data_IF_115315939637
#
_entry.id   IF_115315939637
#
_cell.length_a   1.000
_cell.length_b   1.000
_cell.length_c   1.000
_cell.angle_alpha   90.00
_cell.angle_beta   90.00
_cell.angle_gamma   90.00
#
_symmetry.space_group_name_H-M   'P 1'
#
loop_
_entity.id
_entity.type
_entity.pdbx_description
1 polymer ?
#
# COMPACT_ATOMS: atom_id res chain seq x y z
N UNK A 1 -17.43 -0.79 -14.92
CA UNK A 1 -16.00 0.60 -14.75
C UNK A 1 -16.32 1.53 -15.26
N UNK A 2 -16.18 2.50 -14.27
CA UNK A 2 -16.14 3.84 -15.29
C UNK A 2 -14.69 3.99 -16.05
N UNK A 3 -15.56 5.16 -17.48
CA UNK A 3 -14.37 5.26 -18.07
C UNK A 3 -13.61 5.84 -17.58
N UNK A 4 -13.87 7.22 -16.91
CA UNK A 4 -12.58 7.85 -15.39
C UNK A 4 -11.73 6.89 -15.39
N UNK A 5 -11.99 5.75 -14.31
CA UNK A 5 -11.07 4.72 -14.09
C UNK A 5 -10.10 3.94 -14.68
N UNK A 6 -10.98 3.71 -15.75
CA UNK A 6 -9.67 2.96 -16.79
C UNK A 6 -8.76 4.04 -17.64
N UNK A 7 -9.21 5.35 -17.94
CA UNK A 7 -8.15 6.27 -17.98
C UNK A 7 -7.42 6.48 -17.03
N UNK A 8 -7.48 6.26 -15.71
CA UNK A 8 -6.71 6.69 -14.84
C UNK A 8 -5.83 5.33 -14.34
N UNK A 9 -6.00 4.42 -14.63
CA UNK A 9 -5.35 2.96 -14.31
C UNK A 9 -4.57 2.98 -16.02
N UNK A 10 -4.63 3.19 -16.92
CA UNK A 10 -3.80 3.42 -18.23
C UNK A 10 -2.62 4.64 -17.72
N UNK A 11 -2.78 5.97 -17.26
CA UNK A 11 -1.48 6.65 -16.99
C UNK A 11 -1.17 5.96 -15.99
N UNK A 12 -1.38 5.28 -15.02
CA UNK A 12 -1.04 5.02 -13.70
C UNK A 12 0.19 3.79 -14.48
N UNK A 13 -0.32 2.73 -15.79
CA UNK A 13 0.45 2.26 -15.96
C UNK A 13 1.76 2.63 -17.02
N UNK A 14 1.33 3.81 -17.47
CA UNK A 14 2.41 4.37 -18.48
C UNK A 14 3.09 5.22 -17.45
N UNK A 15 3.07 5.50 -16.22
CA UNK A 15 3.55 5.89 -15.46
C UNK A 15 5.11 5.40 -14.77
N UNK A 16 4.43 4.09 -14.72
CA UNK A 16 5.20 2.39 -13.94
C UNK A 16 5.98 2.66 -15.18
N UNK A 17 5.53 2.42 -16.42
CA UNK A 17 6.62 1.72 -17.65
C UNK A 17 7.94 3.10 -17.57
N UNK A 18 7.64 4.15 -17.85
CA UNK A 18 8.39 5.32 -17.45
C UNK A 18 9.32 5.30 -16.94
N UNK A 19 8.93 5.45 -15.61
CA UNK A 19 9.51 5.67 -14.41
C UNK A 19 10.59 4.29 -13.92
N UNK A 20 10.11 3.25 -14.64
CA UNK A 20 11.05 2.21 -14.21
C UNK A 20 12.11 1.72 -15.64
N UNK A 21 12.03 2.96 -16.72
CA UNK A 21 12.40 2.50 -18.01
C UNK A 21 13.98 2.78 -17.77
N UNK A 22 14.87 1.94 -18.17
CA UNK A 22 16.78 2.07 -17.93
C UNK A 22 17.46 2.04 -16.54
N UNK A 23 16.47 1.45 -15.74
CA UNK A 23 16.92 1.36 -14.00
C UNK A 23 17.16 -0.06 -13.89
N UNK A 24 17.67 -0.54 -12.86
CA UNK A 24 18.46 -1.78 -12.83
C UNK A 24 17.55 -2.32 -11.89
N UNK A 25 17.08 -3.98 -12.04
CA UNK A 25 15.79 -3.84 -11.29
C UNK A 25 16.25 -3.86 -9.54
N UNK A 26 17.52 -4.76 -9.21
CA UNK A 26 17.90 -5.04 -8.08
C UNK A 26 17.75 -3.99 -7.21
N UNK A 27 18.75 -3.30 -7.98
CA UNK A 27 19.02 -1.75 -7.12
C UNK A 27 17.70 -0.88 -6.69
N UNK A 28 16.93 -1.20 -7.14
CA UNK A 28 15.15 -0.42 -7.44
C UNK A 28 14.61 -1.48 -6.04
N UNK A 29 14.35 -2.79 -6.41
CA UNK A 29 14.33 -3.52 -5.21
C UNK A 29 15.18 -3.06 -3.59
N UNK A 30 16.03 -3.14 -3.97
CA UNK A 30 17.27 -2.65 -2.59
C UNK A 30 16.34 -1.24 -1.88
N UNK A 31 16.50 -0.51 -3.02
CA UNK A 31 16.16 1.14 -2.33
C UNK A 31 14.73 0.66 -2.26
N UNK A 32 13.87 0.16 -2.39
CA UNK A 32 11.94 0.05 -2.15
C UNK A 32 12.12 -1.15 -0.68
N UNK A 33 12.96 -1.78 -0.97
CA UNK A 33 12.92 -2.31 0.71
C UNK A 33 13.38 -1.33 2.25
N UNK A 34 14.49 -0.82 1.52
CA UNK A 34 15.27 -0.05 2.37
C UNK A 34 13.82 1.00 2.80
N UNK A 35 13.38 2.12 1.61
CA UNK A 35 12.26 2.66 2.13
C UNK A 35 11.60 2.19 3.05
N UNK A 36 10.87 1.17 2.60
CA UNK A 36 9.44 0.59 3.60
C UNK A 36 10.08 -0.03 4.83
N UNK A 37 11.12 -0.55 4.94
CA UNK A 37 11.97 -0.56 6.72
C UNK A 37 12.13 0.53 7.14
N UNK A 38 12.62 1.80 6.89
CA UNK A 38 12.57 2.96 7.54
C UNK A 38 11.60 3.53 8.24
N UNK A 39 10.46 3.27 7.04
CA UNK A 39 8.99 3.86 7.25
C UNK A 39 8.84 2.72 8.30
N UNK A 40 8.37 1.47 8.34
CA UNK A 40 8.46 0.85 9.28
C UNK A 40 9.09 0.82 10.60
N UNK A 41 10.18 1.08 10.43
CA UNK A 41 10.93 1.41 12.30
C UNK A 41 10.57 3.20 12.50
N UNK A 42 10.30 4.06 11.66
CA UNK A 42 9.14 5.09 12.10
C UNK A 42 7.87 5.27 12.75
N UNK A 43 7.53 4.20 12.28
CA UNK A 43 6.08 3.79 13.05
C UNK A 43 6.03 2.68 14.06
N UNK A 44 6.92 1.93 14.09
CA UNK A 44 7.30 0.54 15.00
C UNK A 44 6.73 0.29 16.36
N UNK A 45 6.48 1.54 16.88
CA UNK A 45 6.16 1.97 18.21
C UNK A 45 4.77 1.55 18.49
N UNK A 46 4.13 1.95 17.43
CA UNK A 46 2.27 1.75 17.74
C UNK A 46 1.95 0.90 16.84
N UNK A 47 3.17 -0.03 15.85
CA UNK A 47 2.57 -1.34 14.65
C UNK A 47 3.67 -2.14 15.59
N UNK A 48 2.96 -3.58 15.68
CA UNK A 48 3.91 -4.34 16.37
C UNK A 48 3.96 -6.02 14.93
N UNK A 49 4.50 -5.00 13.89
CA UNK A 49 4.37 -5.68 12.83
C UNK A 49 5.54 -7.04 12.46
N UNK A 50 6.36 -6.77 13.73
CA UNK A 50 7.07 -8.07 13.55
C UNK A 50 6.62 -9.15 14.27
N UNK A 51 5.59 -8.95 14.97
CA UNK A 51 4.65 -10.04 16.01
C UNK A 51 3.41 -10.23 15.24
N UNK A 52 2.75 -9.66 13.80
CA UNK A 52 2.16 -9.84 12.93
C UNK A 52 1.98 -11.65 12.44
N UNK A 53 0.64 -12.01 13.00
CA UNK A 53 0.40 -13.45 12.13
C UNK A 53 0.19 -13.33 10.63
N UNK A 54 -0.40 -12.53 10.26
CA UNK A 54 -0.86 -12.31 8.46
C UNK A 54 -1.19 -10.92 8.13
N UNK A 55 -0.62 -10.21 7.06
CA UNK A 55 -0.57 -9.22 6.24
C UNK A 55 -1.43 -9.21 4.90
N UNK A 56 -2.00 -8.06 4.94
CA UNK A 56 -2.57 -7.58 3.69
C UNK A 56 -1.95 -6.28 3.23
N UNK A 57 -1.34 -5.99 1.89
CA UNK A 57 -1.41 -4.70 1.62
C UNK A 57 -2.15 -4.46 0.13
N UNK A 58 -2.68 -3.51 0.40
CA UNK A 58 -4.18 -3.68 -0.93
C UNK A 58 -3.78 -2.14 -1.52
N UNK A 59 -3.55 -2.33 -2.79
CA UNK A 59 -3.08 -0.90 -3.34
C UNK A 59 -1.84 -1.33 -3.76
N UNK A 60 -1.25 -2.51 -3.45
CA UNK A 60 0.84 -2.94 -3.26
C UNK A 60 1.25 -2.40 -4.41
N UNK A 61 0.72 -2.21 -6.14
CA UNK A 61 1.28 -1.99 -6.90
C UNK A 61 2.85 -2.74 -7.60
N UNK A 62 3.71 -2.22 -8.10
CA UNK A 62 4.35 -3.79 -8.26
C UNK A 62 5.65 -3.63 -7.45
N UNK A 63 5.85 -2.53 -6.58
CA UNK A 63 6.67 -2.89 -5.49
C UNK A 63 6.22 -2.19 -3.68
N UNK A 64 4.86 -2.97 -3.71
CA UNK A 64 4.50 -2.53 -1.96
C UNK A 64 5.02 -2.84 -0.99
N UNK A 65 4.49 -2.68 0.04
CA UNK A 65 5.15 -2.92 1.11
C UNK A 65 5.34 -4.11 1.42
N UNK A 66 4.59 -4.94 0.87
CA UNK A 66 4.66 -6.80 0.73
C UNK A 66 6.12 -7.46 0.42
N UNK A 67 7.06 -6.31 -0.41
CA UNK A 67 8.38 -6.96 -0.61
C UNK A 67 9.16 -6.96 0.97
N UNK A 68 9.03 -6.48 1.65
CA UNK A 68 9.47 -6.57 2.76
C UNK A 68 9.42 -7.98 3.70
N UNK A 69 7.88 -8.21 3.70
CA UNK A 69 8.23 -9.24 3.90
C UNK A 69 8.18 -10.66 3.45
N UNK A 70 8.54 -10.42 2.35
CA UNK A 70 9.07 -11.60 1.05
C UNK A 70 10.55 -11.39 1.06
N UNK A 71 11.12 -12.55 1.41
CA UNK A 71 12.13 -12.85 0.65
C UNK A 71 12.56 -12.33 -0.67
N UNK A 72 13.65 -11.57 -1.19
CA UNK A 72 13.99 -11.49 -2.58
C UNK A 72 14.99 -12.56 -2.67
N UNK A 73 14.20 -12.82 -3.78
CA UNK A 73 15.04 -14.25 -4.42
C UNK A 73 15.68 -13.54 -5.62
N UNK A 74 16.97 -13.20 -6.10
CA UNK A 74 17.73 -13.22 -6.97
C UNK A 74 17.49 -14.38 -7.96
N UNK A 75 17.28 -14.27 -9.87
CA UNK A 75 17.37 -15.31 -10.68
C UNK A 75 18.75 -15.50 -10.27
N UNK A 76 18.97 -17.00 -9.75
CA UNK A 76 20.08 -17.28 -9.91
C UNK A 76 20.84 -17.94 -8.48
N UNK A 77 19.72 -18.63 -7.29
CA UNK A 77 19.75 -20.01 -6.83
C UNK A 77 20.37 -19.28 -5.63
N UNK A 78 19.37 -19.29 -4.60
CA UNK A 78 19.63 -19.10 -3.05
C UNK A 78 20.36 -20.87 -2.80
N UNK A 79 21.64 -20.71 -2.27
CA UNK A 79 22.34 -21.78 -1.87
C UNK A 79 21.80 -22.60 -0.87
N UNK A 80 21.38 -23.44 -1.07
CA UNK A 80 19.60 -24.19 0.15
C UNK A 80 20.43 -24.60 1.15
N UNK A 81 21.67 -24.45 1.20
CA UNK A 81 22.46 -25.10 2.60
C UNK A 81 22.59 -23.93 3.92
N UNK A 82 22.04 -22.42 3.39
CA UNK A 82 21.69 -21.93 4.76
C UNK A 82 20.27 -21.90 4.87
N UNK A 83 20.36 -22.99 5.64
CA UNK A 83 19.01 -23.27 6.87
C UNK A 83 18.09 -22.31 7.63
N UNK A 84 18.69 -21.21 7.79
CA UNK A 84 18.35 -19.85 8.31
C UNK A 84 17.46 -19.40 7.27
N UNK A 85 17.06 -19.57 6.45
CA UNK A 85 16.72 -18.66 5.09
C UNK A 85 15.66 -18.41 5.14
N UNK A 86 14.74 -19.46 5.90
CA UNK A 86 13.16 -20.23 5.62
C UNK A 86 12.18 -19.17 6.33
N UNK A 87 12.97 -18.02 7.40
CA UNK A 87 11.84 -17.24 7.89
C UNK A 87 11.68 -16.28 6.83
N UNK A 88 10.61 -15.25 6.74
CA UNK A 88 10.41 -14.02 6.38
C UNK A 88 11.15 -12.98 7.04
N UNK A 89 11.92 -12.18 6.16
CA UNK A 89 12.70 -11.43 6.86
C UNK A 89 12.48 -10.25 8.11
N UNK A 90 11.06 -10.34 8.28
CA UNK A 90 10.60 -9.66 9.27
C UNK A 90 9.68 -10.41 10.16
N UNK A 91 9.69 -11.94 10.25
CA UNK A 91 9.10 -12.77 11.57
C UNK A 91 7.43 -12.84 10.94
N UNK A 92 7.19 -12.59 10.30
CA UNK A 92 5.86 -13.03 9.64
C UNK A 92 5.65 -14.31 9.37
N UNK A 93 4.45 -15.13 10.24
CA UNK A 93 4.90 -16.40 10.13
C UNK A 93 3.50 -16.52 9.51
N UNK A 94 2.52 -15.86 9.07
CA UNK A 94 1.18 -16.36 8.25
C UNK A 94 1.40 -15.66 7.08
N UNK A 95 0.12 -15.60 6.40
CA UNK A 95 -0.51 -15.30 4.76
C UNK A 95 0.31 -13.84 4.60
N UNK A 96 0.75 -13.51 3.62
CA UNK A 96 0.89 -12.54 3.02
C UNK A 96 0.24 -12.09 2.07
N UNK A 97 -0.92 -11.24 1.88
CA UNK A 97 -1.53 -10.97 0.34
C UNK A 97 -1.09 -9.22 0.01
N UNK A 98 -1.05 -9.65 -1.12
CA UNK A 98 -0.61 -8.39 -1.88
C UNK A 98 -1.82 -8.23 -3.00
N UNK A 99 -2.82 -6.94 -3.12
CA UNK A 99 -3.75 -6.94 -4.16
C UNK A 99 -3.51 -5.71 -4.23
N UNK A 100 -3.73 -5.78 -5.95
CA UNK A 100 -3.62 -4.21 -6.90
C UNK A 100 -4.47 -4.88 -8.05
N UNK A 101 -5.62 -3.59 -8.89
CA UNK A 101 -6.08 -4.10 -9.86
C UNK A 101 -5.14 -4.32 -11.50
N UNK A 102 -3.60 -4.00 -11.53
CA UNK A 102 -3.09 -4.18 -12.80
C UNK A 102 -2.06 -4.92 -12.38
N UNK A 103 -1.88 -5.66 -11.18
CA UNK A 103 -0.76 -6.74 -10.88
C UNK A 103 -0.70 -8.07 -12.29
N UNK A 104 -1.31 -8.25 -12.68
CA UNK A 104 -1.41 -8.86 -14.30
C UNK A 104 -1.00 -8.52 -15.33
N UNK A 105 -1.16 -7.30 -15.30
CA UNK A 105 -0.52 -6.23 -16.36
C UNK A 105 0.84 -5.75 -15.90
N UNK A 106 1.33 -5.50 -14.54
CA UNK A 106 2.61 -5.45 -14.44
C UNK A 106 3.00 -6.06 -14.62
N UNK A 107 2.52 -7.84 -14.65
CA UNK A 107 3.27 -8.69 -14.69
C UNK A 107 3.63 -9.20 -16.34
N UNK A 108 2.73 -8.99 -17.38
CA UNK A 108 2.92 -8.75 -18.90
C UNK A 108 4.02 -7.74 -19.57
N UNK A 109 4.21 -6.35 -17.98
CA UNK A 109 4.65 -5.12 -19.24
C UNK A 109 5.66 -4.31 -18.32
N UNK A 110 6.02 -5.15 -17.29
CA UNK A 110 6.95 -4.31 -16.41
C UNK A 110 7.68 -5.18 -16.12
N UNK A 111 8.86 -5.46 -17.28
CA UNK A 111 10.63 -6.66 -16.45
C UNK A 111 10.62 -6.46 -15.11
N UNK A 112 10.35 -5.19 -14.87
CA UNK A 112 10.64 -5.20 -13.14
C UNK A 112 10.12 -6.27 -12.63
N UNK A 113 8.84 -6.37 -12.70
CA UNK A 113 7.49 -6.98 -12.06
C UNK A 113 7.34 -8.93 -11.66
N UNK A 114 7.88 -9.60 -11.30
CA UNK A 114 7.58 -11.21 -11.49
C UNK A 114 7.20 -11.44 -10.50
N UNK A 115 5.83 -11.91 -10.52
CA UNK A 115 5.39 -13.08 -9.03
C UNK A 115 5.97 -13.90 -8.28
N UNK A 116 6.92 -14.51 -9.08
CA UNK A 116 7.88 -15.57 -8.69
C UNK A 116 8.94 -15.04 -7.75
N UNK A 117 9.14 -14.11 -8.21
CA UNK A 117 10.45 -13.39 -7.15
C UNK A 117 9.63 -13.06 -5.68
N UNK A 118 8.55 -13.03 -5.74
CA UNK A 118 8.07 -13.35 -4.07
C UNK A 118 6.93 -14.18 -3.25
N UNK A 119 7.50 -15.78 -3.25
CA UNK A 119 6.68 -16.93 -3.33
C UNK A 119 6.22 -16.93 -1.97
N UNK A 120 6.15 -16.41 -1.13
CA UNK A 120 5.55 -16.27 0.28
C UNK A 120 4.38 -14.49 -0.06
N UNK A 121 4.17 -14.33 -0.97
CA UNK A 121 2.98 -13.19 -1.07
C UNK A 121 1.98 -14.12 -2.05
N UNK A 122 1.23 -14.33 -1.83
CA UNK A 122 -0.03 -14.18 -2.75
C UNK A 122 -0.79 -13.49 -3.19
N UNK A 123 -0.73 -13.01 -4.81
CA UNK A 123 -1.08 -11.99 -5.42
C UNK A 123 -2.55 -12.27 -5.98
N UNK A 124 -3.26 -11.03 -5.87
CA UNK A 124 -4.63 -10.91 -5.94
C UNK A 124 -5.14 -9.51 -7.12
N UNK A 125 -5.40 -10.11 -8.46
CA UNK A 125 -5.32 -8.81 -9.09
C UNK A 125 -7.11 -8.39 -9.18
N UNK A 126 -7.30 -7.41 -8.31
CA UNK A 126 -8.61 -6.78 -7.59
C UNK A 126 -8.12 -5.34 -7.17
N UNK A 127 -9.09 -4.36 -7.46
CA UNK A 127 -9.22 -3.37 -6.84
C UNK A 127 -9.79 -3.19 -5.12
N UNK A 128 -9.18 -2.36 -4.65
CA UNK A 128 -9.39 -2.22 -2.81
C UNK A 128 -11.21 -2.37 -2.27
N UNK A 129 -12.06 -1.73 -3.81
CA UNK A 129 -13.37 -1.58 -3.30
C UNK A 129 -14.14 -3.01 -3.09
N UNK A 130 -13.58 -3.99 -4.04
CA UNK A 130 -13.92 -5.45 -4.01
C UNK A 130 -13.51 -6.51 -3.06
N UNK A 131 -12.15 -5.73 -2.70
CA UNK A 131 -11.30 -6.61 -2.00
C UNK A 131 -12.16 -7.25 -0.66
N UNK A 132 -12.70 -8.10 -0.53
CA UNK A 132 -13.30 -8.81 0.69
C UNK A 132 -12.39 -10.43 0.69
N UNK A 133 -11.49 -10.55 1.73
CA UNK A 133 -11.00 -11.91 1.85
C UNK A 133 -11.59 -12.66 2.21
N UNK A 134 -11.71 -14.25 2.43
CA UNK A 134 -12.13 -15.24 3.78
C UNK A 134 -11.91 -15.04 4.78
N UNK A 135 -10.55 -14.85 5.05
CA UNK A 135 -9.90 -14.37 6.46
C UNK A 135 -9.62 -13.09 7.00
N UNK A 136 -9.82 -12.40 7.90
CA UNK A 136 -9.16 -11.53 8.00
C UNK A 136 -7.44 -11.48 8.52
N UNK A 137 -7.03 -10.15 8.54
CA UNK A 137 -5.34 -9.76 8.88
C UNK A 137 -5.17 -9.10 10.02
N UNK A 138 -4.10 -9.07 10.48
CA UNK A 138 -3.44 -8.37 11.77
C UNK A 138 -3.15 -7.36 11.48
N UNK A 139 -2.78 -7.10 10.50
CA UNK A 139 -2.44 -5.86 9.82
C UNK A 139 -3.01 -5.97 8.05
N UNK A 140 -3.49 -4.39 7.60
CA UNK A 140 -3.74 -4.05 6.49
C UNK A 140 -3.16 -3.17 6.45
N UNK A 141 -1.66 -2.90 5.47
CA UNK A 141 -1.74 -2.05 4.72
C UNK A 141 -2.93 -1.60 3.35
N UNK A 142 -3.04 0.24 3.15
CA UNK A 142 -2.61 1.09 1.84
C UNK A 142 -1.80 1.67 1.56
N UNK A 143 -0.90 1.53 1.22
CA UNK A 143 -0.03 2.36 1.04
C UNK A 143 0.11 3.16 -0.73
N UNK A 144 0.09 4.61 -0.62
CA UNK A 144 -0.45 5.56 -2.17
C UNK A 144 -1.13 5.05 -2.78
N UNK A 145 -2.31 4.38 -2.20
CA UNK A 145 -3.36 3.80 -3.12
C UNK A 145 -4.41 4.72 -2.56
N UNK A 146 -5.34 4.77 -1.76
CA UNK A 146 -6.40 5.37 -1.22
C UNK A 146 -6.77 6.46 -1.76
N UNK A 147 -5.58 7.31 -2.51
CA UNK A 147 -6.16 8.74 -2.70
C UNK A 147 -6.58 7.98 -4.29
N UNK A 148 -6.43 7.41 -4.89
CA UNK A 148 -6.79 6.97 -6.60
C UNK A 148 -7.88 5.56 -6.76
N UNK A 149 -8.61 5.39 -5.42
CA UNK A 149 -9.84 4.21 -5.25
C UNK A 149 -10.94 5.54 -6.18
N UNK A 150 -11.94 5.31 -6.63
CA UNK A 150 -13.73 5.60 -6.96
C UNK A 150 -14.29 5.75 -5.87
N UNK A 151 -14.49 5.39 -5.24
CA UNK A 151 -15.39 5.16 -3.74
C UNK A 151 -14.55 5.26 -2.61
N UNK A 152 -14.17 6.34 -1.79
CA UNK A 152 -13.10 6.58 -0.55
C UNK A 152 -13.62 5.97 0.12
N UNK A 153 -15.41 5.96 0.73
CA UNK A 153 -15.65 5.32 1.92
C UNK A 153 -16.02 3.83 1.79
N UNK A 154 -16.33 3.87 0.64
CA UNK A 154 -16.54 1.97 0.44
C UNK A 154 -14.80 1.26 0.47
N UNK A 155 -13.88 1.75 -0.28
CA UNK A 155 -12.35 1.42 0.20
C UNK A 155 -12.26 1.68 1.64
N UNK A 156 -12.24 2.48 2.71
CA UNK A 156 -11.86 2.31 3.79
C UNK A 156 -13.18 1.44 4.58
N UNK A 157 -14.51 1.01 4.32
CA UNK A 157 -15.15 -0.16 4.55
C UNK A 157 -14.36 -1.42 4.78
N UNK A 158 -13.81 -1.76 3.23
CA UNK A 158 -13.20 -2.77 2.70
C UNK A 158 -12.11 -2.96 3.79
N UNK A 159 -10.85 -2.02 4.14
CA UNK A 159 -10.05 -1.62 4.71
C UNK A 159 -10.18 -2.42 6.23
N UNK A 160 -11.77 -1.63 6.88
CA UNK A 160 -11.93 -2.34 8.28
C UNK A 160 -12.88 -3.59 8.59
N UNK A 161 -13.19 -4.41 7.31
CA UNK A 161 -13.41 -5.51 7.16
C UNK A 161 -12.56 -6.10 7.12
N UNK A 162 -11.39 -5.90 6.09
CA UNK A 162 -10.19 -6.98 6.06
C UNK A 162 -9.39 -7.49 7.55
N UNK A 163 -9.94 -6.29 8.06
CA UNK A 163 -8.87 -6.16 9.54
C UNK A 163 -9.47 -7.17 10.63
N UNK A 164 -8.57 -7.93 11.35
CA UNK A 164 -8.99 -8.18 12.73
C UNK A 164 -9.29 -7.25 13.57
N UNK A 165 -10.22 -8.10 14.71
CA UNK A 165 -10.46 -7.05 15.90
C UNK A 165 -8.90 -7.02 16.20
N UNK A 166 -8.82 -5.61 17.05
CA UNK A 166 -7.57 -5.35 17.71
C UNK A 166 -6.87 -5.53 17.04
N UNK A 167 -7.07 -5.47 15.42
CA UNK A 167 -5.82 -5.25 14.43
C UNK A 167 -5.65 -3.68 13.82
N UNK A 168 -4.69 -3.78 12.78
CA UNK A 168 -4.18 -2.56 12.62
C UNK A 168 -4.45 -2.36 11.40
N UNK A 169 -4.76 -0.96 10.88
CA UNK A 169 -4.69 -0.40 9.67
C UNK A 169 -3.77 0.61 9.48
N UNK A 170 -3.32 0.44 7.89
CA UNK A 170 -2.00 1.58 7.85
C UNK A 170 -2.24 1.91 6.61
N UNK A 171 -2.43 3.39 6.76
CA UNK A 171 -2.57 4.14 5.26
C UNK A 171 -1.79 5.06 4.93
N UNK A 172 -1.38 5.43 4.09
CA UNK A 172 -0.73 6.37 3.52
C UNK A 172 -1.42 7.28 2.60
N UNK A 173 -1.33 8.83 2.74
CA UNK A 173 -1.74 9.83 1.73
C UNK A 173 -1.32 10.86 1.69
N UNK A 174 -2.02 12.09 0.60
CA UNK A 174 -1.16 12.82 0.75
C UNK A 174 -2.27 13.96 0.53
N UNK A 175 -2.35 14.92 2.30
CA UNK A 175 -3.28 15.85 2.76
C UNK A 175 -2.81 16.88 2.09
N UNK A 176 -4.24 17.59 1.64
CA UNK A 176 -3.84 19.26 1.83
C UNK A 176 -3.64 20.26 3.01
N UNK A 177 -2.52 20.89 2.66
CA UNK A 177 -2.13 21.74 3.84
C UNK A 177 -2.72 23.33 4.06
N UNK A 178 -3.61 23.50 3.07
CA UNK A 178 -4.18 24.58 2.98
C UNK A 178 -5.94 24.46 2.75
N UNK A 179 -6.47 25.29 3.37
CA UNK A 179 -8.15 24.65 3.08
C UNK A 179 -8.50 25.92 1.94
N UNK A 180 -8.06 26.58 1.29
CA UNK A 180 -8.00 27.53 0.18
C UNK A 180 -7.67 26.47 -1.27
N UNK A 181 -6.72 26.25 -0.96
CA UNK A 181 -6.40 25.02 -2.29
C UNK A 181 -7.29 23.76 -2.34
N UNK A 182 -7.45 22.64 -1.14
CA UNK A 182 -8.03 22.47 -0.43
C UNK A 182 -10.07 22.55 -1.45
N UNK A 183 -10.28 23.45 -1.65
CA UNK A 183 -11.46 24.18 -2.10
C UNK A 183 -11.57 24.56 -4.04
N UNK A 184 -10.14 24.39 -3.81
CA UNK A 184 -10.08 25.18 -5.10
C UNK A 184 -9.80 23.79 -5.96
N UNK A 185 -9.05 22.88 -5.59
CA UNK A 185 -8.64 21.37 -6.34
C UNK A 185 -10.34 20.59 -6.18
N UNK A 186 -11.15 20.61 -5.13
CA UNK A 186 -12.48 20.13 -5.26
C UNK A 186 -13.37 20.76 -6.58
N UNK A 187 -12.75 21.88 -6.82
CA UNK A 187 -13.63 22.90 -7.95
C UNK A 187 -13.46 22.37 -9.25
N UNK A 188 -11.95 22.31 -9.86
CA UNK A 188 -11.57 21.93 -10.73
C UNK A 188 -11.62 20.27 -10.82
N UNK A 189 -12.40 19.36 -12.02
CA UNK A 189 -12.14 18.35 -11.93
C UNK A 189 -10.76 17.67 -12.50
N UNK A 190 -9.84 18.47 -12.26
CA UNK A 190 -8.89 18.17 -13.27
C UNK A 190 -7.61 17.15 -13.17
N UNK A 191 -7.72 16.80 -11.70
CA UNK A 191 -6.83 15.79 -11.31
C UNK A 191 -7.97 14.04 -11.42
N UNK A 192 -7.67 13.85 -12.28
CA UNK A 192 -7.85 12.58 -12.62
C UNK A 192 -7.37 10.97 -11.92
N UNK A 193 -6.24 11.56 -11.17
CA UNK A 193 -5.46 10.06 -11.00
C UNK A 193 -5.74 10.38 -9.11
N UNK A 194 -5.98 11.84 -8.66
CA UNK A 194 -6.39 12.05 -6.92
C UNK A 194 -7.84 12.46 -7.14
N UNK A 195 -9.01 11.55 -7.01
CA UNK A 195 -10.57 12.37 -7.45
C UNK A 195 -10.61 12.72 -5.81
N UNK A 196 -9.79 12.53 -4.76
CA UNK A 196 -9.91 12.79 -2.99
C UNK A 196 -8.96 13.91 -2.33
N UNK A 197 -9.83 14.76 -2.37
CA UNK A 197 -8.63 16.08 -2.24
C UNK A 197 -9.29 16.12 -0.41
N UNK A 198 -8.38 15.75 0.32
CA UNK A 198 -8.70 15.78 1.83
C UNK A 198 -8.20 16.15 3.00
N UNK A 199 -8.48 16.74 3.80
CA UNK A 199 -6.70 17.17 4.49
C UNK A 199 -6.41 15.77 5.83
N UNK A 200 -5.34 16.33 6.63
CA UNK A 200 -4.69 14.86 7.25
C UNK A 200 -6.78 14.60 8.41
N UNK A 201 -7.19 15.90 9.04
CA UNK A 201 -8.24 15.18 10.09
C UNK A 201 -9.35 14.74 9.26
N UNK A 202 -9.59 15.19 8.08
CA UNK A 202 -10.29 14.02 7.39
C UNK A 202 -10.52 12.93 7.11
N UNK A 203 -9.08 12.53 6.60
CA UNK A 203 -8.77 11.38 6.52
C UNK A 203 -8.33 10.43 7.71
N UNK A 204 -8.62 11.27 8.41
CA UNK A 204 -8.59 10.27 9.65
C UNK A 204 -9.64 10.13 10.10
N UNK A 205 -10.69 11.02 10.27
CA UNK A 205 -11.82 10.55 10.26
C UNK A 205 -12.40 9.70 9.40
N UNK A 206 -12.02 8.89 8.29
CA UNK A 206 -12.70 7.92 7.92
C UNK A 206 -12.53 6.64 8.61
N UNK A 207 -11.43 6.53 8.96
CA UNK A 207 -10.89 5.84 10.40
C UNK A 207 -11.60 5.48 11.24
N UNK A 208 -11.48 6.73 11.84
CA UNK A 208 -12.02 7.05 13.18
C UNK A 208 -13.71 6.79 13.10
N UNK A 209 -14.88 6.52 12.47
CA UNK A 209 -15.80 6.75 11.47
C UNK A 209 -16.43 5.19 11.75
N UNK A 210 -15.35 4.36 11.71
CA UNK A 210 -15.28 2.98 11.65
C UNK A 210 -15.18 1.91 12.83
N UNK A 211 -14.67 3.33 13.85
CA UNK A 211 -14.59 2.26 15.18
C UNK A 211 -13.10 2.14 15.42
N UNK A 212 -12.34 2.85 14.47
CA UNK A 212 -10.83 2.72 14.71
C UNK A 212 -10.13 3.90 15.63
N UNK A 213 -9.24 3.23 16.22
CA UNK A 213 -8.39 4.71 16.78
C UNK A 213 -6.89 4.77 16.31
N UNK A 214 -7.39 5.70 16.08
CA UNK A 214 -5.68 6.19 15.47
C UNK A 214 -4.83 6.58 16.53
N UNK A 215 -3.40 5.62 16.61
CA UNK A 215 -2.61 5.47 17.23
C UNK A 215 -1.73 6.56 16.66
N UNK A 216 -1.40 6.38 15.60
CA UNK A 216 -0.01 7.68 14.93
C UNK A 216 -0.77 8.40 13.76
N UNK A 217 -0.36 10.00 13.74
CA UNK A 217 0.01 10.33 12.38
C UNK A 217 1.44 11.09 11.42
N UNK A 218 1.98 10.23 10.78
CA UNK A 218 3.78 10.31 11.04
C UNK A 218 3.73 11.34 9.54
N UNK A 219 4.32 12.47 9.84
CA UNK A 219 4.82 12.86 8.51
C UNK A 219 5.64 12.47 7.82
N UNK A 220 5.40 12.31 6.72
CA UNK A 220 7.02 11.40 5.76
C UNK A 220 7.40 12.29 4.94
N UNK A 221 6.82 13.15 4.49
CA UNK A 221 7.11 14.72 3.36
C UNK A 221 6.36 15.47 3.70
N UNK A 222 6.91 16.51 3.60
CA UNK A 222 6.22 17.81 3.69
C UNK A 222 6.47 19.17 2.44
N UNK A 223 5.74 18.97 1.61
CA UNK A 223 5.23 19.71 0.32
C UNK A 223 4.60 21.31 0.60
N UNK A 224 4.30 22.02 -0.21
CA UNK A 224 3.33 23.04 -0.31
C UNK A 224 2.39 22.72 -0.50
N UNK A 225 1.58 22.29 -1.04
CA UNK A 225 0.05 21.97 -1.49
C UNK A 225 -0.15 20.78 -0.44
N UNK A 226 0.68 19.89 -0.85
CA UNK A 226 -0.05 18.46 0.33
C UNK A 226 0.93 18.14 1.16
N UNK A 227 1.00 17.27 1.88
CA UNK A 227 2.46 16.76 3.15
C UNK A 227 1.70 15.35 2.79
N UNK A 228 3.26 14.51 2.47
CA UNK A 228 2.61 12.51 2.57
C UNK A 228 2.63 12.19 4.05
N UNK A 229 1.47 11.57 4.51
CA UNK A 229 1.32 11.54 5.81
C UNK A 229 1.29 9.48 5.89
N UNK A 230 1.71 9.29 6.66
CA UNK A 230 0.92 7.73 7.17
C UNK A 230 0.62 7.48 8.78
N UNK A 231 -1.03 7.16 8.04
CA UNK A 231 -2.11 7.08 9.75
C UNK A 231 -1.78 5.30 10.27
N UNK A 232 -1.42 5.35 11.41
CA UNK A 232 -1.91 4.37 12.18
C UNK A 232 -3.03 4.14 12.74
N UNK A 233 -4.01 3.27 12.89
CA UNK A 233 -5.14 3.33 13.71
C UNK A 233 -5.32 1.41 13.92
N UNK A 234 -5.94 1.64 15.15
CA UNK A 234 -5.96 0.13 15.40
C UNK A 234 -8.30 0.03 15.55
N UNK A 235 -7.85 -1.06 15.30
CA UNK A 235 -9.47 -1.54 14.97
C UNK A 235 -10.03 -1.94 16.68
N UNK A 236 -11.08 -1.52 16.97
CA UNK A 236 -11.50 -1.84 18.67
C UNK A 236 -12.49 -2.28 18.84
#
# INVERSE_FOLDING_TARGET
>A
MSLRWQIAQWFELRWWQRYLSGKDKFKYYAWKKQYWNDLLTQIGEELPYRDAGSIADVGCGPAGIFIVFSPQTPKGGFNTNDSGLLKPPLGVWGPVIAADPLLDTYEKTLPFFDKQDFPYTTFISQKLEDFQPAEKFDIVFCMNAINHVADIDLAYDRLVDATKDNGYIVVSIDAHNHSFFKKLFRLIPGDILHPHQYDLEEYADFMTKRGCKILKKQLVKKEFFFSHYVLVGKQI
#
